data_IF_902695499957
#
_entry.id   IF_902695499957
#
_cell.length_a   1.000
_cell.length_b   1.000
_cell.length_c   1.000
_cell.angle_alpha   90.00
_cell.angle_beta   90.00
_cell.angle_gamma   90.00
#
_symmetry.space_group_name_H-M   'P 1'
#
loop_
_entity.id
_entity.type
_entity.pdbx_description
1 polymer ?
#
# COMPACT_ATOMS: atom_id res chain seq x y z
N UNK A 1 -10.27 -0.98 27.05
CA UNK A 1 -11.10 -0.62 26.38
C UNK A 1 -12.06 -2.00 25.22
N UNK A 2 -12.70 -1.26 24.92
CA UNK A 2 -13.82 -2.30 23.69
C UNK A 2 -13.24 -2.27 22.59
N UNK A 3 -12.91 -3.61 22.37
CA UNK A 3 -12.16 -4.33 20.86
C UNK A 3 -13.33 -3.65 20.05
N UNK A 4 -12.51 -2.54 19.06
CA UNK A 4 -13.27 -1.60 18.11
C UNK A 4 -13.59 -3.06 17.12
N UNK A 5 -15.08 -3.15 16.58
CA UNK A 5 -15.34 -4.40 16.13
C UNK A 5 -14.73 -4.62 14.75
N UNK A 6 -14.50 -3.33 13.74
CA UNK A 6 -13.92 -3.15 12.82
C UNK A 6 -12.22 -3.47 12.75
N UNK A 7 -11.82 -3.26 13.89
CA UNK A 7 -9.88 -3.82 13.82
C UNK A 7 -9.74 -5.09 13.72
N UNK A 8 -11.07 -6.25 14.19
CA UNK A 8 -11.10 -7.91 13.23
C UNK A 8 -11.07 -7.84 11.65
N UNK A 9 -11.82 -6.53 11.18
CA UNK A 9 -11.82 -6.69 9.44
C UNK A 9 -10.03 -6.48 9.09
N UNK A 10 -9.73 -5.80 9.60
CA UNK A 10 -8.14 -5.71 9.39
C UNK A 10 -6.99 -6.49 10.07
N UNK A 11 -7.40 -7.41 11.08
CA UNK A 11 -6.41 -8.79 11.71
C UNK A 11 -7.08 -9.88 10.19
N UNK A 12 -8.06 -9.90 9.48
CA UNK A 12 -8.61 -11.27 9.28
C UNK A 12 -8.02 -10.54 7.97
N UNK A 13 -8.18 -9.55 6.93
CA UNK A 13 -7.65 -9.21 5.46
C UNK A 13 -5.91 -8.41 5.93
N UNK A 14 -5.19 -8.78 6.50
CA UNK A 14 -3.47 -8.54 6.95
C UNK A 14 -3.49 -8.21 5.17
N UNK A 15 -2.35 -7.11 4.88
CA UNK A 15 -1.88 -7.04 4.19
C UNK A 15 -0.20 -7.45 3.65
N UNK A 16 -0.41 -8.85 2.73
CA UNK A 16 0.67 -9.64 2.76
C UNK A 16 1.66 -9.49 1.28
N UNK A 17 1.06 -8.34 0.63
CA UNK A 17 1.77 -7.86 -0.33
C UNK A 17 1.05 -8.04 -1.70
N UNK A 18 0.47 -8.94 -1.77
CA UNK A 18 -0.55 -9.25 -2.88
C UNK A 18 -2.26 -8.34 -2.90
N UNK A 19 -2.24 -8.04 -2.11
CA UNK A 19 -3.72 -7.80 -1.54
C UNK A 19 -4.24 -5.83 -1.24
N UNK A 20 -3.13 -5.36 -2.26
CA UNK A 20 -2.87 -3.71 -1.72
C UNK A 20 -4.53 -3.45 -1.63
N UNK A 21 -5.19 -3.40 -2.68
CA UNK A 21 -6.50 -2.51 -3.25
C UNK A 21 -7.46 -2.97 -2.00
N UNK A 22 -7.28 -4.31 -1.72
CA UNK A 22 -8.69 -5.03 -0.86
C UNK A 22 -7.86 -4.60 0.92
N UNK A 23 -7.01 -4.77 1.10
CA UNK A 23 -6.37 -3.77 2.32
C UNK A 23 -6.31 -2.44 2.72
N UNK A 24 -6.23 -1.58 1.43
CA UNK A 24 -6.62 -0.28 1.51
C UNK A 24 -8.04 0.64 1.67
N UNK A 25 -8.55 -0.42 0.83
CA UNK A 25 -10.51 -0.46 0.94
C UNK A 25 -10.42 -0.74 2.33
N UNK A 26 -10.57 -1.81 2.95
CA UNK A 26 -10.61 -1.80 4.33
C UNK A 26 -10.20 -1.27 5.55
N UNK A 27 -8.90 -0.42 5.10
CA UNK A 27 -8.02 0.49 6.27
C UNK A 27 -8.47 1.68 6.13
N UNK A 28 -9.09 2.23 5.13
CA UNK A 28 -10.45 3.68 4.87
C UNK A 28 -11.57 3.45 5.81
N UNK A 29 -12.25 2.29 5.20
CA UNK A 29 -13.54 2.02 6.02
C UNK A 29 -13.18 1.98 7.86
N UNK A 30 -11.98 1.46 7.91
CA UNK A 30 -11.71 1.46 9.41
C UNK A 30 -11.56 2.53 10.06
N UNK A 31 -11.02 3.56 8.88
CA UNK A 31 -10.67 4.79 9.59
C UNK A 31 -11.32 6.08 9.66
N UNK A 32 -12.58 5.63 8.61
CA UNK A 32 -13.65 6.77 8.36
C UNK A 32 -14.47 6.63 9.67
N UNK A 33 -15.00 5.16 10.37
CA UNK A 33 -15.29 4.72 11.67
C UNK A 33 -14.87 5.39 12.23
N UNK A 34 -13.86 5.51 12.51
CA UNK A 34 -12.87 6.11 13.52
C UNK A 34 -12.55 7.80 13.83
N UNK A 35 -13.42 8.20 12.64
CA UNK A 35 -13.19 9.43 12.11
C UNK A 35 -11.73 10.28 12.21
N UNK A 36 -11.10 9.34 11.44
CA UNK A 36 -9.18 9.44 11.35
C UNK A 36 -8.96 9.39 9.63
N UNK A 37 -9.92 9.29 8.54
CA UNK A 37 -9.22 8.90 7.07
C UNK A 37 -8.55 10.29 7.34
N UNK A 38 -8.67 11.32 7.22
CA UNK A 38 -8.23 12.29 7.15
C UNK A 38 -6.92 12.91 7.25
N UNK A 39 -6.36 11.58 8.44
CA UNK A 39 -4.96 11.64 8.32
C UNK A 39 -4.46 10.99 7.35
N UNK A 40 -5.05 10.27 6.40
CA UNK A 40 -4.22 9.80 5.14
C UNK A 40 -4.13 10.61 4.22
N UNK A 41 -4.88 12.15 3.97
CA UNK A 41 -4.86 12.61 3.02
C UNK A 41 -3.69 13.97 3.29
N UNK A 42 -4.55 14.57 4.77
CA UNK A 42 -3.25 15.25 5.07
C UNK A 42 -1.81 15.71 5.47
N UNK A 43 -1.01 16.29 5.38
CA UNK A 43 0.67 16.29 5.36
C UNK A 43 0.26 16.75 7.40
N UNK A 44 1.57 16.24 7.67
CA UNK A 44 1.42 16.07 9.15
C UNK A 44 2.13 18.01 9.20
N UNK A 45 1.12 18.31 10.38
CA UNK A 45 1.52 19.57 10.65
C UNK A 45 2.52 19.89 10.93
N UNK A 46 3.51 20.53 10.92
CA UNK A 46 5.02 21.15 10.98
C UNK A 46 5.24 21.57 12.38
N UNK A 47 4.09 22.91 12.82
CA UNK A 47 4.44 23.70 14.23
C UNK A 47 2.97 24.73 14.29
N UNK A 48 2.96 24.56 15.43
CA UNK A 48 1.93 25.95 15.81
C UNK A 48 2.52 27.07 16.10
N UNK A 49 1.97 28.16 15.13
CA UNK A 49 2.64 29.66 16.01
C UNK A 49 2.60 30.26 17.05
N UNK A 50 3.69 30.59 17.44
CA UNK A 50 3.62 31.71 18.89
C UNK A 50 2.00 32.93 18.77
N UNK A 51 1.22 32.30 19.54
CA UNK A 51 -0.01 33.56 20.45
C UNK A 51 -1.17 32.43 19.66
N UNK A 52 -1.07 31.24 19.17
CA UNK A 52 -2.33 30.32 18.67
C UNK A 52 -3.31 29.98 20.12
N UNK A 53 -4.25 30.19 19.42
CA UNK A 53 -5.94 30.21 20.73
C UNK A 53 -5.52 28.95 20.79
N UNK A 54 -6.19 28.70 22.17
CA UNK A 54 -6.39 27.09 22.91
C UNK A 54 -7.34 26.09 21.62
N UNK A 55 -7.92 26.50 20.72
CA UNK A 55 -8.91 25.46 20.10
C UNK A 55 -7.85 25.11 19.39
N UNK A 56 -6.91 26.18 18.57
CA UNK A 56 -5.66 26.07 17.34
C UNK A 56 -4.88 24.68 18.00
N UNK A 57 -4.31 24.49 19.39
CA UNK A 57 -3.59 23.90 20.03
C UNK A 57 -3.96 22.41 20.38
N UNK A 58 -5.67 22.63 20.92
CA UNK A 58 -6.40 21.30 20.86
C UNK A 58 -6.38 20.21 19.45
N UNK A 59 -6.69 21.10 18.46
CA UNK A 59 -6.79 20.90 17.08
C UNK A 59 -5.67 19.52 17.04
N UNK A 60 -4.36 20.78 16.89
CA UNK A 60 -3.13 20.16 16.58
C UNK A 60 -3.11 18.51 17.35
N UNK A 61 -2.89 18.89 18.82
CA UNK A 61 -2.37 17.93 19.85
C UNK A 61 -3.52 16.60 19.64
N UNK A 62 -4.76 16.51 18.97
CA UNK A 62 -5.59 15.46 18.74
C UNK A 62 -5.08 14.98 16.89
N UNK A 63 -4.72 16.15 15.95
CA UNK A 63 -3.96 15.25 15.04
C UNK A 63 -2.85 14.57 15.05
N UNK A 64 -2.05 14.54 16.25
CA UNK A 64 -0.95 14.42 16.36
C UNK A 64 -1.11 12.72 17.15
N UNK A 65 -2.60 12.50 17.77
CA UNK A 65 -3.09 11.42 18.38
C UNK A 65 -3.69 10.69 17.45
N UNK A 66 -4.38 11.31 16.67
CA UNK A 66 -5.00 10.04 15.53
C UNK A 66 -3.62 9.73 14.36
N UNK A 67 -2.81 10.59 14.42
CA UNK A 67 -1.59 9.93 13.72
C UNK A 67 -0.89 9.02 13.96
N UNK A 68 -0.35 9.46 14.92
CA UNK A 68 -0.28 8.00 16.16
C UNK A 68 -1.16 6.72 15.86
N UNK A 69 -2.24 7.00 16.35
CA UNK A 69 -3.47 5.68 15.60
C UNK A 69 -3.54 4.78 14.77
N UNK A 70 -3.13 6.04 13.46
CA UNK A 70 -3.41 5.35 12.08
C UNK A 70 -2.36 4.99 11.52
N UNK A 71 -1.12 5.53 12.59
CA UNK A 71 0.29 4.64 11.87
C UNK A 71 0.13 3.27 12.46
N UNK A 72 -0.42 3.12 13.86
CA UNK A 72 0.05 1.95 14.67
C UNK A 72 -0.85 1.13 13.80
N UNK A 73 -2.42 1.65 13.35
CA UNK A 73 -3.21 0.62 12.79
C UNK A 73 -2.50 0.02 11.39
N UNK A 74 -2.06 0.86 10.39
CA UNK A 74 -1.45 0.44 9.63
C UNK A 74 -0.41 -0.64 9.58
N UNK A 75 0.07 -0.29 10.20
CA UNK A 75 1.21 -1.48 10.94
C UNK A 75 1.11 -3.08 11.05
N UNK A 76 0.37 -2.20 12.60
CA UNK A 76 -0.32 -4.16 12.49
C UNK A 76 -1.55 -4.83 11.81
N UNK A 77 -2.08 -3.71 10.99
CA UNK A 77 -2.74 -4.68 9.88
C UNK A 77 -1.96 -5.39 8.75
N UNK A 78 -0.48 -5.29 8.90
CA UNK A 78 0.32 -6.14 7.95
C UNK A 78 0.87 -7.13 8.60
N UNK A 79 1.13 -8.17 7.07
CA UNK A 79 1.90 -9.23 7.88
C UNK A 79 3.26 -9.43 8.57
N UNK A 80 3.70 -9.82 9.31
CA UNK A 80 4.86 -9.49 10.01
C UNK A 80 5.99 -9.20 8.89
N UNK A 81 6.11 -9.93 7.83
CA UNK A 81 7.18 -9.83 6.86
C UNK A 81 7.28 -8.35 6.66
N UNK A 82 5.92 -8.06 5.93
CA UNK A 82 6.04 -6.79 5.44
C UNK A 82 6.03 -5.61 6.13
N UNK A 83 5.14 -6.16 7.68
CA UNK A 83 5.72 -5.07 8.68
C UNK A 83 6.88 -4.48 8.73
N UNK A 84 7.96 -5.14 8.85
CA UNK A 84 9.50 -4.84 8.92
C UNK A 84 10.15 -3.52 8.16
N UNK A 85 9.47 -3.83 6.78
CA UNK A 85 9.65 -3.03 5.51
C UNK A 85 9.51 -1.76 5.85
N UNK A 86 8.78 -1.42 7.07
CA UNK A 86 8.03 -0.23 7.29
C UNK A 86 7.69 0.44 8.98
N UNK A 87 8.16 -0.42 9.40
CA UNK A 87 8.31 -0.17 11.42
C UNK A 87 9.07 0.97 11.45
N UNK A 88 9.80 1.01 10.87
CA UNK A 88 10.79 2.38 11.11
C UNK A 88 10.58 4.08 10.31
N UNK A 89 9.47 3.66 9.65
CA UNK A 89 8.88 5.61 9.32
C UNK A 89 7.87 5.67 10.45
N UNK A 90 8.09 6.74 10.16
CA UNK A 90 7.75 7.52 11.67
C UNK A 90 6.43 8.15 11.09
N UNK A 91 6.21 8.79 9.92
CA UNK A 91 4.43 8.75 9.28
C UNK A 91 3.97 8.27 8.20
N UNK A 92 2.76 8.48 8.30
CA UNK A 92 1.74 7.91 7.40
C UNK A 92 2.13 8.18 5.73
N UNK A 93 1.89 9.33 5.63
CA UNK A 93 2.11 9.91 4.20
C UNK A 93 3.50 9.06 3.44
N UNK A 94 4.66 8.79 4.41
CA UNK A 94 6.03 8.35 3.92
C UNK A 94 5.78 6.35 3.46
N UNK A 95 4.84 5.87 4.82
CA UNK A 95 4.65 5.11 4.46
C UNK A 95 3.89 4.38 3.31
N UNK A 96 2.54 4.97 3.07
CA UNK A 96 1.96 4.77 1.93
C UNK A 96 2.48 5.16 0.61
N UNK A 97 2.99 6.28 0.99
CA UNK A 97 3.85 6.51 -0.61
C UNK A 97 4.86 5.00 -0.97
N UNK A 98 5.85 4.69 0.04
CA UNK A 98 6.62 3.64 -0.10
C UNK A 98 5.70 2.34 -0.82
N UNK A 99 4.63 1.81 -0.12
CA UNK A 99 3.91 1.31 -0.15
C UNK A 99 3.26 0.97 -1.44
N UNK A 100 2.59 1.96 -2.47
CA UNK A 100 2.14 2.62 -3.77
C UNK A 100 4.03 1.81 -5.17
N UNK A 101 4.60 2.83 -4.17
CA UNK A 101 5.92 2.80 -5.14
C UNK A 101 6.04 1.25 -5.10
N UNK A 102 6.73 0.34 -4.09
CA UNK A 102 6.22 -1.12 -4.10
C UNK A 102 5.70 -2.27 -4.98
N UNK A 103 4.55 -1.55 -4.04
CA UNK A 103 3.02 -2.66 -4.49
C UNK A 103 2.29 -2.05 -5.76
N UNK A 104 2.43 -1.31 -5.98
CA UNK A 104 1.58 -1.12 -7.17
C UNK A 104 2.36 -0.27 -8.72
N UNK A 105 3.23 0.51 -8.44
CA UNK A 105 3.97 1.09 -9.31
C UNK A 105 4.91 -0.08 -10.04
N UNK A 106 5.56 -0.89 -9.27
CA UNK A 106 6.25 -2.10 -9.78
C UNK A 106 5.59 -2.65 -10.24
N UNK A 107 4.48 -3.55 -9.68
CA UNK A 107 3.42 -4.58 -10.62
C UNK A 107 3.02 -3.69 -11.58
N UNK A 108 2.46 -2.51 -11.98
CA UNK A 108 2.29 -1.95 -12.73
C UNK A 108 2.80 -1.96 -14.08
N UNK A 109 4.80 -1.39 -14.10
CA UNK A 109 5.40 -1.35 -14.40
C UNK A 109 5.90 -2.37 -15.76
N UNK A 110 6.02 -3.36 -14.09
CA UNK A 110 5.99 -5.22 -14.54
C UNK A 110 5.31 -5.56 -15.35
N UNK A 111 3.88 -5.26 -15.46
CA UNK A 111 3.29 -5.74 -16.01
C UNK A 111 2.83 -5.35 -17.46
N UNK A 112 2.87 -4.08 -17.62
CA UNK A 112 2.97 -2.90 -18.98
C UNK A 112 4.37 -3.48 -19.75
N UNK A 113 5.08 -4.34 -18.88
CA UNK A 113 6.51 -4.01 -19.91
C UNK A 113 6.76 -5.39 -20.49
N UNK A 114 5.99 -6.86 -19.54
CA UNK A 114 6.02 -8.05 -19.68
C UNK A 114 4.53 -8.20 -21.08
N UNK A 115 3.43 -7.50 -20.92
CA UNK A 115 2.35 -7.43 -21.71
C UNK A 115 3.01 -6.93 -23.10
N UNK A 116 3.75 -6.12 -23.12
CA UNK A 116 4.57 -5.03 -24.16
C UNK A 116 5.17 -5.96 -25.07
N UNK A 117 5.92 -6.68 -24.56
CA UNK A 117 6.96 -7.80 -24.99
C UNK A 117 6.12 -9.21 -25.38
N UNK A 118 5.37 -9.64 -24.75
CA UNK A 118 5.03 -11.22 -25.12
C UNK A 118 3.65 -10.53 -26.48
N UNK A 119 3.12 -9.23 -26.65
CA UNK A 119 2.42 -8.98 -27.90
C UNK A 119 3.56 -8.54 -28.77
N UNK A 120 4.22 -7.90 -28.57
CA UNK A 120 4.93 -7.24 -30.15
C UNK A 120 6.30 -8.37 -30.46
N UNK A 121 6.31 -9.92 -29.42
CA UNK A 121 7.35 -10.61 -29.73
C UNK A 121 6.99 -11.49 -31.04
N UNK A 122 7.90 -11.37 -32.19
CA UNK A 122 7.46 -12.66 -32.96
C UNK A 122 8.79 -13.17 -33.56
N UNK A 123 8.27 -14.78 -33.81
CA UNK A 123 9.15 -15.40 -33.88
C UNK A 123 10.04 -15.66 -35.43
N UNK A 124 11.26 -15.42 -35.15
CA UNK A 124 12.32 -14.98 -36.09
C UNK A 124 12.20 -15.90 -37.13
N UNK A 125 12.05 -15.75 -38.44
CA UNK A 125 12.31 -17.10 -39.53
C UNK A 125 13.91 -17.84 -39.73
N UNK A 126 12.96 -18.65 -39.59
CA UNK A 126 14.47 -19.98 -39.26
C UNK A 126 15.39 -20.12 -37.41
N UNK A 127 14.44 -19.87 -37.22
CA UNK A 127 14.55 -19.98 -35.69
C UNK A 127 13.93 -21.36 -35.07
N UNK A 128 14.48 -21.74 -33.54
CA UNK A 128 13.93 -22.96 -33.01
C UNK A 128 12.46 -22.61 -32.42
N UNK A 129 11.28 -22.95 -33.00
CA UNK A 129 10.03 -23.04 -32.46
C UNK A 129 10.15 -23.46 -31.27
N UNK A 130 10.82 -24.42 -30.54
CA UNK A 130 11.03 -24.68 -29.11
C UNK A 130 11.43 -23.99 -28.16
N UNK A 131 12.64 -22.99 -28.38
CA UNK A 131 13.47 -21.93 -27.73
C UNK A 131 12.03 -20.80 -27.48
N UNK A 132 11.54 -20.72 -28.74
CA UNK A 132 10.58 -19.43 -28.93
C UNK A 132 9.11 -20.01 -27.76
N UNK A 133 8.68 -21.21 -27.71
CA UNK A 133 7.84 -21.16 -27.29
C UNK A 133 8.55 -21.46 -25.25
N UNK A 134 9.74 -21.74 -25.01
CA UNK A 134 9.92 -21.69 -23.83
C UNK A 134 10.14 -20.10 -23.65
N UNK A 135 10.54 -19.52 -24.24
CA UNK A 135 10.69 -17.27 -24.19
C UNK A 135 8.81 -17.46 -23.87
N UNK A 136 7.92 -17.51 -24.76
CA UNK A 136 6.69 -17.41 -24.36
C UNK A 136 5.67 -17.82 -23.06
N UNK A 137 6.46 -19.02 -22.68
CA UNK A 137 5.64 -19.66 -21.69
C UNK A 137 5.94 -18.72 -20.47
N UNK A 138 7.35 -18.35 -20.88
CA UNK A 138 8.28 -17.48 -19.56
C UNK A 138 7.28 -16.43 -19.39
N UNK A 139 6.85 -15.79 -20.44
CA UNK A 139 6.35 -14.49 -20.38
C UNK A 139 4.95 -14.53 -19.76
N UNK A 140 4.24 -15.64 -20.50
CA UNK A 140 2.94 -15.86 -20.08
C UNK A 140 3.05 -16.19 -18.17
N UNK A 141 3.89 -16.94 -17.89
CA UNK A 141 3.85 -17.36 -16.09
C UNK A 141 4.19 -15.98 -15.15
N UNK A 142 5.38 -15.23 -15.94
CA UNK A 142 5.19 -13.62 -15.37
C UNK A 142 4.15 -13.07 -15.40
N UNK A 143 3.47 -13.38 -16.66
CA UNK A 143 2.31 -12.51 -16.05
C UNK A 143 1.13 -12.91 -15.82
N UNK A 144 0.91 -14.48 -15.12
CA UNK A 144 -0.16 -15.26 -14.02
C UNK A 144 0.86 -14.70 -12.81
N UNK A 145 2.10 -14.69 -12.12
CA UNK A 145 2.36 -14.21 -11.13
C UNK A 145 1.82 -12.87 -10.82
N UNK A 146 2.01 -11.84 -11.97
CA UNK A 146 1.30 -10.56 -11.98
C UNK A 146 -0.17 -10.70 -11.45
N UNK A 147 -0.48 -10.66 -10.01
CA UNK A 147 -2.15 -11.18 -9.53
C UNK A 147 -2.72 -9.77 -9.62
N UNK A 148 -3.68 -9.94 -10.56
CA UNK A 148 -5.05 -8.62 -10.98
C UNK A 148 -5.40 -7.64 -9.52
#
# INVERSE_FOLDING_TARGET
MSKNPLTVILDNNKFSGTNYNDWLRNLRITLDYENQEYIMDKPLPQTLPDGSSSEERETFERWHVDHRKVRSMILVSMSNDVQKQFDRLDDVASILQRMEEVYVILDRRTRYVTTKEFFRDKMTEGSSVQEYGVKMLSLVKKLEDLKA
#
